data_IF_776862512012
#
_entry.id   IF_776862512012
#
_cell.length_a   1.000
_cell.length_b   1.000
_cell.length_c   1.000
_cell.angle_alpha   90.00
_cell.angle_beta   90.00
_cell.angle_gamma   90.00
#
_symmetry.space_group_name_H-M   'P 1'
#
loop_
_entity.id
_entity.type
_entity.pdbx_description
1 polymer ?
#
# COMPACT_ATOMS: atom_id res chain seq x y z
N UNK A 1 -14.18 34.24 16.95
CA UNK A 1 -13.66 33.46 17.62
C UNK A 1 -13.70 32.02 17.57
N UNK A 2 -12.74 31.41 16.53
CA UNK A 2 -11.26 30.59 16.78
C UNK A 2 -12.19 29.69 17.56
N UNK A 3 -11.63 28.17 16.67
CA UNK A 3 -10.96 27.43 17.23
C UNK A 3 -10.53 26.13 15.93
N UNK A 4 -9.37 26.23 15.35
CA UNK A 4 -8.89 26.24 14.07
C UNK A 4 -8.18 24.89 15.36
N UNK A 5 -8.38 23.60 15.24
CA UNK A 5 -7.56 22.08 16.10
C UNK A 5 -6.80 21.54 14.95
N UNK A 6 -5.56 22.05 14.27
CA UNK A 6 -5.12 21.49 13.22
C UNK A 6 -4.43 20.52 13.93
N UNK A 7 -4.41 19.19 14.33
CA UNK A 7 -3.75 18.19 14.91
C UNK A 7 -3.03 17.50 13.60
N UNK A 8 -1.64 18.03 13.06
CA UNK A 8 -0.65 17.39 12.32
C UNK A 8 0.30 16.54 13.31
N UNK A 9 -0.21 15.58 13.97
CA UNK A 9 0.74 14.96 14.88
C UNK A 9 1.17 13.47 14.96
N UNK A 10 2.16 13.03 14.18
CA UNK A 10 2.66 12.30 14.61
C UNK A 10 1.67 10.59 13.83
N UNK A 11 2.81 9.92 13.30
CA UNK A 11 3.58 8.37 13.64
C UNK A 11 4.46 8.01 12.62
N UNK A 12 5.73 8.29 13.20
CA UNK A 12 6.99 7.89 12.79
C UNK A 12 6.73 6.41 12.67
N UNK A 13 6.51 5.45 11.10
CA UNK A 13 7.22 4.44 10.56
C UNK A 13 7.89 3.72 11.69
N UNK A 14 7.96 3.67 12.85
CA UNK A 14 8.32 2.25 14.06
C UNK A 14 8.28 0.78 13.40
N UNK A 15 9.39 0.21 12.58
CA UNK A 15 9.85 -1.28 12.51
C UNK A 15 8.74 -1.95 13.07
N UNK A 16 7.40 -2.37 13.11
CA UNK A 16 6.81 -3.48 13.71
C UNK A 16 6.64 -4.82 12.82
N UNK A 17 7.11 -5.52 13.11
CA UNK A 17 7.38 -6.95 12.62
C UNK A 17 6.78 -7.46 13.64
N UNK A 18 5.23 -7.57 13.55
CA UNK A 18 4.24 -8.42 14.96
C UNK A 18 3.07 -8.11 13.44
N UNK A 19 2.58 -9.64 13.54
CA UNK A 19 1.41 -10.37 12.30
C UNK A 19 0.80 -9.52 12.06
N UNK A 20 0.83 -8.89 10.84
CA UNK A 20 -0.15 -8.42 10.37
C UNK A 20 -1.62 -9.69 9.71
N UNK A 21 -2.64 -9.41 10.07
CA UNK A 21 -4.02 -9.80 9.49
C UNK A 21 -4.00 -10.12 7.94
N UNK A 22 -4.37 -10.93 7.21
CA UNK A 22 -4.48 -10.96 5.74
C UNK A 22 -5.19 -10.15 5.17
N UNK A 23 -5.47 -8.77 5.78
CA UNK A 23 -6.17 -8.50 4.79
C UNK A 23 -5.29 -7.24 4.57
N UNK A 24 -4.19 -6.89 5.46
CA UNK A 24 -2.98 -5.86 5.15
C UNK A 24 -2.49 -6.25 3.77
N UNK A 25 -2.39 -7.21 3.55
CA UNK A 25 -1.22 -7.60 2.10
C UNK A 25 -1.82 -6.86 1.37
N UNK A 26 -2.83 -6.66 0.50
CA UNK A 26 -3.87 -6.36 -0.28
C UNK A 26 -3.56 -5.02 -0.79
N UNK A 27 -3.66 -4.13 0.66
CA UNK A 27 -3.47 -3.07 0.34
C UNK A 27 -1.98 -2.27 0.39
N UNK A 28 -0.68 -3.16 1.13
CA UNK A 28 0.87 -2.85 1.11
C UNK A 28 0.93 -3.24 -0.31
N UNK A 29 1.10 -4.07 -1.08
CA UNK A 29 1.48 -4.66 -2.51
C UNK A 29 1.22 -3.63 -3.32
N UNK A 30 0.57 -2.51 -3.61
CA UNK A 30 0.78 -1.53 -4.75
C UNK A 30 1.63 -0.31 -4.42
N UNK A 31 1.48 -0.06 -3.09
CA UNK A 31 2.88 0.80 -2.36
C UNK A 31 3.85 0.21 -2.50
N UNK A 32 4.41 -0.54 -1.77
CA UNK A 32 5.44 -1.23 -2.13
C UNK A 32 6.08 -1.53 -3.79
N UNK A 33 5.30 -1.66 -4.76
CA UNK A 33 5.61 -1.72 -6.17
C UNK A 33 6.00 0.01 -6.94
N UNK A 34 5.07 1.00 -6.13
CA UNK A 34 5.72 2.16 -6.85
C UNK A 34 6.65 2.72 -6.14
N UNK A 35 7.08 2.77 -4.85
CA UNK A 35 8.41 2.74 -3.96
C UNK A 35 9.48 1.88 -4.78
N UNK A 36 9.24 0.79 -5.20
CA UNK A 36 10.32 0.14 -5.48
C UNK A 36 10.73 1.03 -7.37
N UNK A 37 9.51 1.12 -7.84
CA UNK A 37 9.70 1.72 -9.50
C UNK A 37 10.00 3.05 -9.68
N UNK A 38 9.84 4.08 -8.62
CA UNK A 38 10.32 5.01 -8.57
C UNK A 38 11.65 5.44 -8.04
N UNK A 39 12.38 4.42 -7.15
CA UNK A 39 13.39 4.71 -6.70
C UNK A 39 14.58 3.84 -7.66
N UNK A 40 14.04 2.82 -8.56
CA UNK A 40 14.79 2.28 -9.73
C UNK A 40 15.07 3.52 -10.56
N UNK A 41 13.64 4.52 -11.19
CA UNK A 41 13.76 4.89 -12.22
C UNK A 41 14.30 6.52 -11.87
N UNK A 42 14.47 6.90 -10.97
CA UNK A 42 15.41 8.23 -10.48
C UNK A 42 17.09 7.81 -10.43
N UNK A 43 17.62 6.61 -9.87
CA UNK A 43 18.76 6.14 -9.81
C UNK A 43 19.24 5.64 -11.66
N UNK A 44 18.18 5.68 -12.18
CA UNK A 44 19.06 5.18 -13.63
C UNK A 44 18.70 6.88 -14.02
N UNK A 45 17.72 7.60 -13.64
CA UNK A 45 18.44 9.06 -14.51
C UNK A 45 19.36 10.07 -13.53
N UNK A 46 19.38 9.17 -12.59
CA UNK A 46 20.84 10.54 -11.94
C UNK A 46 22.56 9.67 -11.83
N UNK A 47 22.36 8.68 -12.89
CA UNK A 47 23.04 7.77 -13.17
C UNK A 47 23.62 8.38 -14.58
N UNK A 48 22.91 8.28 -15.66
CA UNK A 48 22.72 9.06 -16.99
C UNK A 48 23.01 10.17 -16.82
N UNK A 49 22.39 11.46 -16.15
CA UNK A 49 22.87 12.62 -16.01
C UNK A 49 24.22 12.60 -15.71
N UNK A 50 24.56 12.32 -14.68
CA UNK A 50 25.94 12.24 -14.06
C UNK A 50 27.06 11.80 -14.80
N UNK A 51 26.85 10.66 -15.69
CA UNK A 51 27.30 10.40 -16.95
C UNK A 51 27.42 11.21 -18.17
N UNK A 52 26.75 11.86 -18.30
CA UNK A 52 26.25 13.03 -19.09
C UNK A 52 27.11 14.00 -18.99
N UNK A 53 27.11 14.44 -17.83
CA UNK A 53 28.22 15.69 -17.20
C UNK A 53 29.35 15.62 -17.20
N UNK A 54 30.13 14.34 -17.85
CA UNK A 54 31.76 13.85 -17.92
C UNK A 54 32.23 13.60 -16.62
N UNK A 55 31.54 13.70 -15.36
CA UNK A 55 32.40 13.53 -14.34
C UNK A 55 32.82 12.40 -13.97
N UNK A 56 33.97 12.01 -13.08
CA UNK A 56 34.80 10.63 -12.50
C UNK A 56 33.16 10.07 -12.01
N UNK A 57 33.04 8.78 -12.56
CA UNK A 57 32.29 7.40 -12.43
C UNK A 57 31.89 7.33 -10.66
N UNK A 58 33.28 7.35 -9.58
CA UNK A 58 32.94 7.51 -8.47
C UNK A 58 32.42 8.98 -7.48
N UNK A 59 32.16 10.14 -7.94
CA UNK A 59 31.50 10.93 -7.45
C UNK A 59 30.27 10.98 -7.94
N UNK A 60 29.81 10.54 -9.62
CA UNK A 60 28.85 10.77 -10.02
C UNK A 60 27.97 9.00 -8.94
N UNK A 61 28.71 8.12 -8.80
CA UNK A 61 27.77 6.92 -8.07
C UNK A 61 27.59 7.17 -6.60
N UNK A 62 28.13 7.97 -6.03
CA UNK A 62 27.88 8.64 -4.51
C UNK A 62 26.81 9.31 -4.65
N UNK A 63 26.41 9.96 -5.57
CA UNK A 63 25.46 11.02 -5.93
C UNK A 63 24.45 10.24 -6.17
N UNK A 64 24.56 9.60 -6.96
CA UNK A 64 23.14 8.47 -7.85
C UNK A 64 22.57 7.78 -6.03
N UNK A 65 23.58 7.27 -5.19
CA UNK A 65 23.07 6.65 -3.90
C UNK A 65 22.33 7.51 -3.42
N UNK A 66 22.78 8.84 -2.86
CA UNK A 66 21.89 9.54 -2.06
C UNK A 66 20.74 9.96 -2.97
N UNK A 67 20.72 10.36 -4.39
CA UNK A 67 19.73 11.03 -5.19
C UNK A 67 18.52 9.68 -4.70
N UNK A 68 18.82 8.24 -4.99
CA UNK A 68 18.27 6.91 -4.45
C UNK A 68 17.72 6.94 -3.66
N UNK A 69 18.11 7.17 -2.15
CA UNK A 69 17.89 7.38 -0.82
C UNK A 69 16.81 8.37 -0.49
N UNK A 70 17.07 9.52 -1.50
CA UNK A 70 15.98 10.73 -1.24
C UNK A 70 14.43 10.48 -1.78
N UNK A 71 14.51 9.65 -3.43
CA UNK A 71 13.40 9.10 -3.80
C UNK A 71 13.27 8.50 -3.21
N UNK A 72 13.46 7.24 -2.79
CA UNK A 72 12.82 6.04 -2.21
C UNK A 72 12.08 6.78 -0.68
N UNK A 73 12.51 7.94 0.25
CA UNK A 73 11.52 8.30 1.45
C UNK A 73 10.56 9.37 0.44
N UNK A 74 11.00 10.02 -0.67
CA UNK A 74 9.66 10.33 -1.70
C UNK A 74 8.69 9.59 -1.95
N UNK A 75 9.02 8.42 -2.46
CA UNK A 75 8.12 7.42 -3.00
C UNK A 75 7.06 6.58 -1.83
N UNK A 76 7.85 6.68 -0.82
CA UNK A 76 6.97 5.71 0.55
C UNK A 76 5.66 6.77 0.70
N UNK A 77 6.43 8.54 0.91
CA UNK A 77 5.42 9.64 1.32
C UNK A 77 4.49 9.23 0.08
N UNK A 78 4.17 9.22 -0.96
CA UNK A 78 3.60 9.32 -2.48
C UNK A 78 2.57 8.37 -2.23
N UNK A 79 3.17 6.84 -2.19
CA UNK A 79 2.66 5.94 -1.56
C UNK A 79 1.52 5.72 -0.18
N UNK A 80 2.34 6.51 1.17
CA UNK A 80 1.38 6.44 2.23
C UNK A 80 0.01 7.74 1.52
N UNK A 81 0.28 8.51 0.86
CA UNK A 81 -1.00 9.88 -0.02
C UNK A 81 -1.52 9.23 -0.09
N UNK A 82 -1.37 8.21 -1.37
CA UNK A 82 -2.16 7.41 -2.74
C UNK A 82 -3.03 6.33 -2.15
N UNK A 83 -2.69 6.01 -0.79
CA UNK A 83 -3.54 4.81 -0.19
C UNK A 83 -4.59 5.83 0.42
N UNK A 84 -4.21 7.12 1.15
CA UNK A 84 -5.23 7.77 1.90
C UNK A 84 -6.04 8.13 1.12
N UNK A 85 -5.74 9.09 0.09
CA UNK A 85 -6.61 9.71 -1.22
C UNK A 85 -7.36 8.36 -1.74
N UNK A 86 -7.35 6.98 -2.17
CA UNK A 86 -8.01 5.97 -1.97
C UNK A 86 -9.07 5.69 -1.03
N UNK A 87 -8.49 5.45 -0.24
CA UNK A 87 -9.25 5.20 1.18
C UNK A 87 -10.72 6.41 1.06
N UNK A 88 -10.22 7.37 0.89
CA UNK A 88 -11.20 8.11 0.99
C UNK A 88 -12.31 8.10 -0.44
N UNK A 89 -11.90 8.12 -1.39
CA UNK A 89 -12.19 7.81 -2.41
C UNK A 89 -13.45 6.54 -2.73
N UNK A 90 -12.19 5.69 -1.98
CA UNK A 90 -13.75 4.64 -1.87
C UNK A 90 -14.84 4.75 -1.04
N UNK A 91 -14.74 5.88 0.27
CA UNK A 91 -15.42 5.87 1.06
C UNK A 91 -16.61 7.00 0.87
N UNK A 92 -16.49 7.87 -0.53
CA UNK A 92 -16.74 8.94 -0.84
C UNK A 92 -18.03 7.83 -1.84
N UNK A 93 -17.45 6.71 -2.51
CA UNK A 93 -17.96 6.29 -3.62
C UNK A 93 -18.95 5.47 -3.03
N UNK A 94 -18.69 4.80 -2.12
CA UNK A 94 -19.79 3.96 -1.55
C UNK A 94 -20.80 5.05 -0.80
N UNK A 95 -20.53 5.94 -0.64
CA UNK A 95 -21.94 6.81 0.01
C UNK A 95 -22.86 7.26 -1.07
N UNK A 96 -22.39 7.65 -2.38
CA UNK A 96 -22.58 7.88 -3.56
C UNK A 96 -23.32 6.71 -4.35
N UNK A 97 -22.71 5.71 -4.05
CA UNK A 97 -23.43 4.62 -4.79
C UNK A 97 -23.87 3.53 -4.11
N UNK A 98 -24.66 3.73 -3.09
CA UNK A 98 -25.18 2.07 -2.41
C UNK A 98 -24.87 1.25 -3.13
N UNK A 99 -24.63 -0.12 -2.92
CA UNK A 99 -24.25 -1.00 -3.92
C UNK A 99 -25.69 -1.50 -4.06
N UNK A 100 -25.62 -2.08 -5.57
CA UNK A 100 -26.33 -3.03 -6.04
C UNK A 100 -26.94 -3.86 -5.24
N UNK A 101 -27.80 -4.50 -4.89
CA UNK A 101 -28.28 -5.94 -4.16
C UNK A 101 -27.38 -6.88 -4.86
N UNK A 102 -26.02 -7.88 -4.32
CA UNK A 102 -25.79 -8.43 -4.93
C UNK A 102 -26.82 -9.56 -5.81
N UNK A 103 -26.80 -9.75 -6.98
CA UNK A 103 -27.68 -10.55 -7.84
C UNK A 103 -28.06 -12.35 -6.84
N UNK A 104 -28.96 -12.50 -6.22
CA UNK A 104 -29.68 -13.54 -5.50
C UNK A 104 -28.74 -14.52 -5.51
N UNK A 105 -28.27 -15.23 -6.70
CA UNK A 105 -26.98 -16.74 -6.95
C UNK A 105 -25.80 -16.26 -5.73
N UNK A 106 -25.50 -14.89 -5.99
CA UNK A 106 -23.81 -14.97 -5.02
C UNK A 106 -24.40 -15.32 -3.88
N UNK A 107 -25.48 -14.17 -3.39
CA UNK A 107 -25.52 -14.11 -1.78
C UNK A 107 -25.87 -15.60 -1.31
N UNK A 108 -26.85 -16.82 -2.91
CA UNK A 108 -27.23 -18.33 -1.95
C UNK A 108 -25.38 -19.15 -2.07
N UNK A 109 -24.65 -18.68 -3.26
CA UNK A 109 -23.14 -18.89 -2.96
C UNK A 109 -22.24 -19.10 -1.83
N UNK A 110 -22.55 -17.47 -1.59
CA UNK A 110 -22.16 -17.50 -0.30
C UNK A 110 -22.46 -18.31 1.08
N UNK A 111 -23.98 -18.38 1.15
CA UNK A 111 -24.48 -19.12 2.45
C UNK A 111 -24.02 -20.07 2.17
N UNK A 112 -23.75 -21.04 0.75
CA UNK A 112 -23.31 -22.72 0.71
C UNK A 112 -22.05 -22.67 1.29
N UNK A 113 -21.06 -22.14 0.90
CA UNK A 113 -19.77 -21.61 1.09
C UNK A 113 -19.88 -21.54 2.76
N UNK A 114 -20.29 -20.66 3.35
CA UNK A 114 -20.46 -20.66 5.03
C UNK A 114 -21.07 -21.77 5.46
N UNK A 115 -21.86 -22.54 5.09
CA UNK A 115 -22.47 -23.47 5.92
C UNK A 115 -21.38 -24.88 5.27
N UNK A 116 -20.79 -25.35 4.06
CA UNK A 116 -20.01 -26.27 4.05
C UNK A 116 -18.73 -25.93 4.96
N UNK A 117 -18.40 -24.90 4.82
CA UNK A 117 -17.13 -24.60 6.38
C UNK A 117 -17.23 -25.07 7.58
N UNK A 118 -18.87 -24.78 7.94
CA UNK A 118 -18.95 -25.36 9.50
C UNK A 118 -19.29 -26.61 9.04
N UNK A 119 -19.51 -27.43 8.57
CA UNK A 119 -19.71 -28.90 8.28
C UNK A 119 -18.22 -29.82 7.96
N UNK A 120 -16.99 -28.93 7.27
CA UNK A 120 -16.37 -29.51 7.53
C UNK A 120 -15.18 -29.18 8.94
N UNK A 121 -15.25 -28.14 9.67
CA UNK A 121 -15.08 -27.98 10.76
C UNK A 121 -15.71 -28.75 11.96
N UNK A 122 -17.34 -29.46 11.40
CA UNK A 122 -17.58 -30.64 12.52
C UNK A 122 -16.83 -31.51 12.48
N UNK A 123 -16.99 -31.78 10.84
CA UNK A 123 -15.99 -33.27 10.66
C UNK A 123 -14.97 -33.62 11.18
N UNK A 124 -14.45 -32.30 11.08
CA UNK A 124 -12.75 -32.27 11.73
C UNK A 124 -12.48 -32.76 13.10
N UNK A 125 -13.61 -31.92 13.66
CA UNK A 125 -14.14 -32.39 15.21
C UNK A 125 -14.02 -33.57 15.97
N UNK A 126 -15.54 -34.24 14.84
CA UNK A 126 -15.41 -35.75 15.59
C UNK A 126 -14.42 -36.44 14.73
N UNK A 127 -13.27 -36.05 13.99
CA UNK A 127 -12.20 -36.80 13.34
C UNK A 127 -10.98 -37.03 15.14
N UNK A 128 -11.18 -35.99 15.61
CA UNK A 128 -10.10 -35.64 16.55
C UNK A 128 -10.79 -36.05 17.96
#
# INVERSE_FOLDING_TARGET
MAKSGNKAGSAGSKAGAKGKAKGDYLADVPSRVVSGTMGLAAFAMAAVVGLWAGNPAIVTLSRALVACAVCALVGRILGSMGESCTREFIGYYKKQNPRPRLPEELQKLEMSRAAHAKVVDEMRKKAA
#
